data_IF_855776715967
#
_entry.id   IF_855776715967
#
_cell.length_a   1.000
_cell.length_b   1.000
_cell.length_c   1.000
_cell.angle_alpha   90.00
_cell.angle_beta   90.00
_cell.angle_gamma   90.00
#
_symmetry.space_group_name_H-M   'P 1'
#
loop_
_entity.id
_entity.type
_entity.pdbx_description
1 polymer ?
#
# COMPACT_ATOMS: atom_id res chain seq x y z
N UNK A 1 24.90 -10.63 33.05
CA UNK A 1 25.09 -9.40 33.33
C UNK A 1 25.63 -8.29 32.28
N UNK A 2 24.23 -7.09 31.57
CA UNK A 2 24.84 -6.13 31.16
C UNK A 2 24.99 -5.67 29.88
N UNK A 3 25.16 -6.05 28.61
CA UNK A 3 25.20 -5.87 27.73
C UNK A 3 24.85 -6.46 26.60
N UNK A 4 23.48 -6.10 26.25
CA UNK A 4 22.63 -6.77 25.08
C UNK A 4 21.35 -6.44 25.12
N UNK A 5 20.72 -5.79 25.89
CA UNK A 5 19.41 -5.04 25.79
C UNK A 5 18.91 -3.62 25.17
N UNK A 6 20.11 -2.57 25.38
CA UNK A 6 19.71 -1.26 25.22
C UNK A 6 19.69 -1.37 23.92
N UNK A 7 20.29 -1.86 22.72
CA UNK A 7 20.74 -1.43 21.60
C UNK A 7 19.67 -2.25 20.76
N UNK A 8 18.64 -3.17 21.46
CA UNK A 8 17.29 -3.86 20.28
C UNK A 8 15.93 -2.23 20.51
N UNK A 9 16.54 -2.30 21.66
CA UNK A 9 15.31 -1.18 22.20
C UNK A 9 15.28 0.01 21.70
N UNK A 10 16.01 1.22 20.74
CA UNK A 10 16.00 2.08 20.01
C UNK A 10 15.96 1.70 18.72
N UNK A 11 16.23 0.98 17.90
CA UNK A 11 16.19 0.45 16.56
C UNK A 11 14.43 -0.19 16.23
N UNK A 12 13.72 -0.98 17.48
CA UNK A 12 12.45 -1.06 17.06
C UNK A 12 11.84 0.29 17.58
N UNK A 13 12.46 1.08 18.68
CA UNK A 13 11.51 2.42 18.79
C UNK A 13 11.69 3.66 18.09
N UNK A 14 12.49 3.77 17.12
CA UNK A 14 13.35 4.62 15.75
C UNK A 14 12.21 3.72 14.64
N UNK A 15 12.17 2.57 14.22
CA UNK A 15 11.13 1.99 13.22
C UNK A 15 9.58 2.23 13.70
N UNK A 16 9.29 2.18 15.14
CA UNK A 16 7.69 2.08 15.56
C UNK A 16 7.52 3.56 15.34
N UNK A 17 8.78 4.96 15.70
CA UNK A 17 8.13 6.09 15.38
C UNK A 17 8.51 6.89 13.96
N UNK A 18 8.95 6.14 13.02
CA UNK A 18 8.86 5.60 11.73
C UNK A 18 7.57 5.65 11.43
N UNK A 19 7.16 4.79 11.68
CA UNK A 19 5.43 4.47 11.39
C UNK A 19 4.33 5.17 12.23
N UNK A 20 4.41 5.60 13.41
CA UNK A 20 3.92 6.52 13.96
C UNK A 20 4.06 7.62 13.73
N UNK A 21 4.93 8.47 13.14
CA UNK A 21 5.81 9.46 12.75
C UNK A 21 4.18 9.68 11.54
N UNK A 22 3.76 9.14 10.34
CA UNK A 22 3.06 8.43 9.44
C UNK A 22 1.71 9.44 10.42
N UNK A 23 0.91 8.82 11.87
CA UNK A 23 0.27 9.49 12.43
C UNK A 23 -0.03 10.43 12.71
N UNK A 24 1.30 11.03 13.05
CA UNK A 24 1.79 12.26 13.68
C UNK A 24 1.54 13.31 12.69
N UNK A 25 1.38 12.57 11.28
CA UNK A 25 1.13 13.86 10.26
C UNK A 25 -0.48 14.21 10.09
N UNK A 26 -0.82 15.59 10.61
CA UNK A 26 -2.00 15.60 10.62
C UNK A 26 -2.82 15.28 9.42
N UNK A 27 -2.61 15.48 8.21
CA UNK A 27 -2.63 15.25 6.66
C UNK A 27 -3.36 13.81 7.00
N UNK A 28 -2.54 12.70 7.35
CA UNK A 28 -2.79 11.36 7.56
C UNK A 28 -3.50 11.09 8.67
N UNK A 29 -3.69 11.65 9.47
CA UNK A 29 -4.52 11.24 10.59
C UNK A 29 -5.89 12.09 10.51
N UNK A 30 -6.14 13.30 9.45
CA UNK A 30 -7.53 13.68 9.17
C UNK A 30 -8.06 12.62 7.96
N UNK A 31 -6.84 12.16 6.72
CA UNK A 31 -7.30 10.66 5.85
C UNK A 31 -7.59 9.35 6.00
N UNK A 32 -7.07 9.32 7.12
CA UNK A 32 -7.21 8.02 7.97
C UNK A 32 -8.74 7.79 9.02
N UNK A 33 -8.79 9.09 9.68
CA UNK A 33 -9.81 9.20 10.84
C UNK A 33 -11.23 8.51 10.70
N UNK A 34 -11.45 8.22 9.33
CA UNK A 34 -12.58 6.97 8.81
C UNK A 34 -12.35 6.45 7.70
N UNK A 35 -12.80 5.49 7.54
CA UNK A 35 -12.64 4.72 6.28
C UNK A 35 -14.59 3.54 6.07
N UNK A 36 -14.86 3.96 4.37
CA UNK A 36 -16.16 3.51 4.58
C UNK A 36 -16.20 2.34 3.59
N UNK A 37 -15.37 2.03 3.22
CA UNK A 37 -15.02 0.89 2.16
C UNK A 37 -13.63 0.03 2.76
N UNK A 38 -13.93 -1.31 2.29
CA UNK A 38 -12.93 -2.05 2.64
C UNK A 38 -12.16 -3.04 0.76
N UNK A 39 -10.83 -2.97 1.14
CA UNK A 39 -10.09 -3.80 0.13
C UNK A 39 -10.74 -4.52 -0.69
N UNK A 40 -11.92 -5.64 0.04
CA UNK A 40 -12.65 -6.33 -0.69
C UNK A 40 -13.79 -5.72 -1.58
N UNK A 41 -14.16 -4.62 -1.60
CA UNK A 41 -15.00 -3.62 -2.22
C UNK A 41 -14.17 -3.30 -3.63
N UNK A 42 -12.79 -3.35 -3.90
CA UNK A 42 -12.62 -3.00 -4.56
C UNK A 42 -12.76 -4.12 -5.81
N UNK A 43 -13.10 -5.55 -5.42
CA UNK A 43 -13.19 -6.62 -6.29
C UNK A 43 -14.36 -7.34 -6.33
N UNK A 44 -15.29 -7.06 -5.16
CA UNK A 44 -16.82 -7.49 -4.55
C UNK A 44 -17.74 -7.18 -5.88
N UNK A 45 -18.53 -7.94 -6.25
CA UNK A 45 -19.20 -7.98 -7.29
C UNK A 45 -20.46 -7.21 -6.86
N UNK A 46 -21.36 -7.12 -5.86
CA UNK A 46 -22.53 -6.20 -5.39
C UNK A 46 -22.23 -4.69 -5.62
N UNK A 47 -21.39 -4.25 -5.09
CA UNK A 47 -21.20 -2.85 -4.99
C UNK A 47 -19.40 -2.47 -4.93
N UNK A 48 -19.18 -2.51 -6.54
CA UNK A 48 -17.65 -2.50 -6.95
C UNK A 48 -17.26 -0.90 -6.18
N UNK A 49 -15.90 -0.81 -6.06
CA UNK A 49 -15.29 0.66 -5.56
C UNK A 49 -14.13 0.90 -6.31
N UNK A 50 -13.91 2.15 -6.83
CA UNK A 50 -12.35 2.78 -7.61
C UNK A 50 -11.95 3.84 -6.42
N UNK A 51 -10.96 3.37 -6.28
CA UNK A 51 -10.07 4.40 -5.43
C UNK A 51 -8.47 5.65 -5.88
N UNK A 52 -8.86 6.26 -5.85
CA UNK A 52 -7.43 7.58 -6.61
C UNK A 52 -7.35 7.73 -4.96
N UNK A 53 -5.79 8.00 -5.44
CA UNK A 53 -4.98 8.43 -4.54
C UNK A 53 -4.34 9.41 -5.18
N UNK A 54 -4.79 10.73 -5.16
CA UNK A 54 -4.42 11.67 -5.45
C UNK A 54 -3.41 12.71 -5.32
N UNK A 55 -2.30 13.49 -5.25
CA UNK A 55 -1.52 13.98 -4.55
C UNK A 55 -0.68 14.88 -5.10
N UNK A 56 -0.95 16.45 -5.04
CA UNK A 56 -0.32 17.16 -5.37
C UNK A 56 1.43 16.67 -5.19
N UNK A 57 1.79 17.62 -6.40
CA UNK A 57 3.24 17.13 -6.86
C UNK A 57 4.07 17.65 -5.60
N UNK A 58 4.09 18.34 -4.56
CA UNK A 58 4.84 19.33 -3.36
C UNK A 58 5.06 18.27 -3.03
N UNK A 59 3.33 16.89 -2.33
CA UNK A 59 3.29 16.41 -0.98
C UNK A 59 4.14 14.67 -1.85
N UNK A 60 4.50 14.59 -2.70
CA UNK A 60 4.60 13.08 -2.77
C UNK A 60 5.55 12.84 -2.38
N UNK A 61 6.68 13.23 -1.67
CA UNK A 61 7.99 12.33 -0.90
C UNK A 61 7.25 12.62 0.32
N UNK A 62 6.28 13.24 0.99
CA UNK A 62 5.68 13.16 2.14
C UNK A 62 4.46 11.65 2.38
N UNK A 63 3.50 11.75 1.26
CA UNK A 63 2.70 10.98 1.41
C UNK A 63 3.16 9.63 1.13
N UNK A 64 4.71 9.57 0.15
CA UNK A 64 5.14 8.15 -0.11
C UNK A 64 5.09 7.01 0.59
N UNK A 65 5.16 7.08 2.26
CA UNK A 65 5.06 6.05 2.82
C UNK A 65 3.27 5.49 3.36
N UNK A 66 2.41 6.76 3.18
CA UNK A 66 1.14 6.36 3.00
C UNK A 66 0.93 5.55 1.98
N UNK A 67 1.35 6.28 0.91
CA UNK A 67 0.48 5.75 -0.59
C UNK A 67 1.31 3.75 -0.64
N UNK A 68 2.31 3.80 -0.05
CA UNK A 68 3.38 2.49 0.34
C UNK A 68 2.69 1.85 0.62
N UNK A 69 1.76 2.07 2.26
CA UNK A 69 1.23 0.98 2.98
C UNK A 69 -0.01 0.86 2.12
N UNK A 70 -0.89 1.78 1.21
CA UNK A 70 -2.07 1.42 1.09
C UNK A 70 -1.97 0.32 0.06
N UNK A 71 -0.86 0.66 -1.29
CA UNK A 71 -0.52 -0.35 -1.98
C UNK A 71 -0.02 -2.15 -1.41
N UNK A 72 0.55 -1.81 -0.32
CA UNK A 72 1.00 -3.02 0.61
C UNK A 72 0.08 -3.78 0.84
N UNK A 73 -1.61 -3.30 1.77
CA UNK A 73 -2.49 -3.94 2.03
C UNK A 73 -3.30 -4.23 1.16
N UNK A 74 -3.54 -3.47 -0.18
CA UNK A 74 -4.59 -3.92 -1.31
C UNK A 74 -3.97 -5.10 -1.74
N UNK A 75 -2.40 -5.19 -2.15
CA UNK A 75 -1.96 -6.12 -2.54
C UNK A 75 -1.80 -7.38 -1.99
N UNK A 76 -1.34 -7.57 -0.56
CA UNK A 76 -1.85 -8.98 0.51
C UNK A 76 -3.08 -9.22 0.90
N UNK A 77 -3.66 -8.39 1.21
CA UNK A 77 -5.25 -8.82 1.27
C UNK A 77 -6.39 -9.34 0.33
N UNK A 78 -5.86 -8.70 -0.96
CA UNK A 78 -6.17 -9.37 -2.33
C UNK A 78 -5.49 -10.84 -3.09
N UNK A 79 -4.11 -11.15 -2.61
CA UNK A 79 -3.85 -12.11 -2.49
C UNK A 79 -3.47 -13.02 -1.72
N UNK A 80 -4.16 -12.97 -0.44
CA UNK A 80 -4.33 -13.79 0.39
C UNK A 80 -5.54 -15.07 0.55
N UNK A 81 -6.33 -14.71 0.00
CA UNK A 81 -7.17 -16.28 -0.51
C UNK A 81 -7.19 -16.33 -2.34
N UNK A 82 -6.46 -17.57 -2.19
CA UNK A 82 -6.07 -18.13 -3.44
C UNK A 82 -7.89 -18.97 -3.90
N UNK A 83 -9.05 -19.18 -2.90
CA UNK A 83 -10.21 -19.20 -3.12
C UNK A 83 -10.58 -17.82 -3.81
N UNK A 84 -10.02 -17.51 -5.33
CA UNK A 84 -11.10 -16.53 -6.26
C UNK A 84 -12.09 -17.10 -6.64
N UNK A 85 -13.05 -17.02 -6.24
CA UNK A 85 -15.18 -16.95 -6.36
C UNK A 85 -15.02 -16.73 -7.72
N UNK A 86 -15.60 -17.26 -8.56
CA UNK A 86 -16.03 -16.95 -10.15
C UNK A 86 -16.27 -15.48 -9.94
N UNK A 87 -17.16 -15.19 -9.12
CA UNK A 87 -17.71 -13.63 -8.97
C UNK A 87 -16.57 -12.49 -8.57
N UNK A 88 -15.42 -12.34 -8.93
CA UNK A 88 -14.54 -11.56 -8.42
C UNK A 88 -14.29 -9.97 -10.04
N UNK A 89 -14.37 -9.19 -9.82
CA UNK A 89 -14.27 -8.06 -10.68
C UNK A 89 -12.40 -8.49 -11.09
N UNK A 90 -12.28 -7.57 -12.25
CA UNK A 90 -10.57 -7.87 -12.17
C UNK A 90 -9.94 -6.41 -11.84
N UNK A 91 -9.10 -6.64 -11.31
CA UNK A 91 -8.57 -5.05 -10.95
C UNK A 91 -7.33 -4.39 -11.68
N UNK A 92 -7.65 -3.30 -12.28
CA UNK A 92 -6.59 -2.33 -12.25
C UNK A 92 -5.45 -1.72 -11.95
N UNK A 93 -4.71 -1.93 -11.35
CA UNK A 93 -3.71 -1.04 -10.68
C UNK A 93 -2.78 -0.26 -12.01
N UNK A 94 -3.27 1.52 -11.45
CA UNK A 94 -2.24 2.47 -12.94
C UNK A 94 -1.81 3.18 -11.58
N UNK A 95 -0.26 2.94 -11.51
CA UNK A 95 0.47 3.60 -10.70
C UNK A 95 1.47 4.71 -11.77
N UNK A 96 0.99 6.02 -11.79
CA UNK A 96 1.78 7.04 -12.39
C UNK A 96 2.78 7.41 -11.36
N UNK A 97 3.86 7.90 -11.96
CA UNK A 97 5.29 8.34 -11.19
C UNK A 97 5.44 7.18 -10.06
N UNK A 98 5.65 5.74 -10.98
CA UNK A 98 5.75 4.51 -10.00
C UNK A 98 8.04 4.79 -9.47
N UNK A 99 8.22 5.42 -10.15
CA UNK A 99 10.14 5.62 -9.42
C UNK A 99 9.85 6.54 -8.31
N UNK A 100 8.61 7.40 -8.67
CA UNK A 100 8.74 8.28 -6.80
C UNK A 100 8.31 7.08 -5.90
N UNK A 101 7.74 5.56 -5.86
CA UNK A 101 7.53 5.47 -4.77
C UNK A 101 8.35 4.53 -4.22
N UNK A 102 9.93 4.32 -4.95
CA UNK A 102 11.05 3.88 -4.64
C UNK A 102 10.77 1.73 -4.62
N UNK A 103 11.59 1.08 -4.40
CA UNK A 103 11.60 -0.26 -4.36
C UNK A 103 10.48 -0.52 -3.69
N UNK A 104 9.26 -1.30 -3.42
CA UNK A 104 8.09 -2.03 -3.61
C UNK A 104 8.25 -3.54 -3.13
N UNK A 105 8.72 -4.25 -2.47
CA UNK A 105 9.21 -5.63 -1.45
C UNK A 105 8.04 -6.59 -2.49
N UNK A 106 6.47 -6.11 -1.90
CA UNK A 106 5.78 -6.67 -2.60
C UNK A 106 5.51 -6.74 -3.72
N UNK A 107 6.02 -5.72 -4.63
CA UNK A 107 5.74 -6.00 -5.82
C UNK A 107 6.63 -6.66 -6.54
N UNK A 108 7.74 -6.87 -6.44
CA UNK A 108 8.91 -7.35 -6.46
C UNK A 108 8.27 -8.90 -6.70
N UNK A 109 7.87 -9.66 -5.68
CA UNK A 109 7.67 -10.83 -5.74
C UNK A 109 6.02 -11.60 -6.04
N UNK A 110 4.97 -10.64 -5.86
CA UNK A 110 3.85 -10.84 -5.73
C UNK A 110 3.94 -10.48 -7.50
N UNK A 111 4.23 -9.73 -8.46
CA UNK A 111 3.72 -9.33 -9.54
C UNK A 111 3.33 -10.71 -10.32
N UNK A 112 4.63 -11.17 -10.68
CA UNK A 112 5.01 -12.51 -11.23
C UNK A 112 3.03 -13.41 -10.98
N UNK A 113 2.52 -13.49 -9.93
CA UNK A 113 1.39 -14.36 -9.62
C UNK A 113 -0.37 -13.24 -9.48
N UNK A 114 0.30 -11.94 -9.62
CA UNK A 114 -0.96 -11.33 -9.12
C UNK A 114 -1.95 -11.38 -10.52
N UNK A 115 -1.99 -11.57 -11.96
CA UNK A 115 -2.44 -12.24 -12.73
C UNK A 115 -3.70 -13.26 -12.71
N UNK A 116 -3.18 -14.22 -11.71
CA UNK A 116 -3.98 -15.33 -11.46
C UNK A 116 -4.70 -14.84 -10.21
N UNK A 117 -4.97 -13.94 -9.42
CA UNK A 117 -5.75 -13.41 -8.79
C UNK A 117 -6.58 -11.89 -9.71
N UNK A 118 -6.62 -11.54 -10.28
CA UNK A 118 -7.39 -11.11 -11.67
C UNK A 118 -6.71 -9.86 -11.44
N UNK A 119 -5.62 -9.62 -11.23
CA UNK A 119 -4.65 -8.57 -10.74
C UNK A 119 -4.21 -7.72 -12.25
N UNK A 120 -4.55 -6.71 -12.53
CA UNK A 120 -3.58 -6.23 -13.62
C UNK A 120 -2.53 -5.39 -13.08
N UNK A 121 -1.62 -5.03 -13.42
CA UNK A 121 -0.76 -3.41 -12.91
C UNK A 121 -0.43 -3.04 -14.07
N UNK A 122 -0.57 -1.64 -14.43
CA UNK A 122 0.27 -0.90 -14.95
C UNK A 122 1.37 0.06 -14.43
N UNK A 123 2.28 0.37 -14.78
CA UNK A 123 3.43 1.17 -13.86
C UNK A 123 3.85 2.04 -15.28
N UNK A 124 3.77 3.37 -14.96
CA UNK A 124 4.04 4.34 -15.61
C UNK A 124 5.46 5.31 -14.70
N UNK A 125 6.53 5.60 -15.50
CA UNK A 125 8.05 5.64 -15.35
C UNK A 125 8.50 7.05 -16.40
N UNK A 126 8.18 8.36 -16.25
CA UNK A 126 8.87 9.11 -16.33
C UNK A 126 10.25 9.52 -16.58
N UNK A 127 10.88 8.96 -17.10
CA UNK A 127 12.59 8.60 -17.66
C UNK A 127 13.38 7.95 -16.48
N UNK A 128 14.26 6.98 -16.70
CA UNK A 128 15.13 6.36 -15.77
C UNK A 128 16.37 7.00 -15.28
#
# INVERSE_FOLDING_TARGET
>A
FLIKSQTVGSGVRSAAMSFLGLHCDPLVAQVTRACGWRIADLVGDTRPATLYLVVPPSDISRTKPLIRLILNQIGRRLTEDLQARAERHRLLLMLDEFPALGRLDFFESALAFMAGYGLKAFLIAQSL
#
